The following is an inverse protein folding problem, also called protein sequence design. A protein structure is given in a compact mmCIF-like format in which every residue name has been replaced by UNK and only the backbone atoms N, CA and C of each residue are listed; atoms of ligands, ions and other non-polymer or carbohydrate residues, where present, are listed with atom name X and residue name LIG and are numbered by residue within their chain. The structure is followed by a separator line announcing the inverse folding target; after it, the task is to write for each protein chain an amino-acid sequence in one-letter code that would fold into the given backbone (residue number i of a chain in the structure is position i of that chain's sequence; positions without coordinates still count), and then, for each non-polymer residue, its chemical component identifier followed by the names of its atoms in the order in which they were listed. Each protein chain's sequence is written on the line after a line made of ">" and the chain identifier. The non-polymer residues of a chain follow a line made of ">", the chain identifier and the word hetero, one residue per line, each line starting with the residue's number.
data_IF_475517854380
#
_entry.id   IF_475517854380
#
_cell.length_a   1.000
_cell.length_b   1.000
_cell.length_c   1.000
_cell.angle_alpha   90.00
_cell.angle_beta   90.00
_cell.angle_gamma   90.00
#
_symmetry.space_group_name_H-M   'P 1'
#
loop_
_entity.id
_entity.type
_entity.pdbx_description
1 polymer ?
#
# COMPACT_ATOMS: atom_id res chain seq x y z
N UNK A 1 -12.34 -28.22 37.07
CA UNK A 1 -11.08 -27.61 36.06
C UNK A 1 -10.48 -27.81 34.42
N UNK A 2 -10.78 -29.06 34.34
CA UNK A 2 -10.69 -29.44 33.16
C UNK A 2 -10.91 -28.38 31.94
N UNK A 3 -12.12 -28.09 32.20
CA UNK A 3 -12.77 -26.88 30.99
C UNK A 3 -11.72 -25.55 31.11
N UNK A 4 -11.58 -25.32 32.45
CA UNK A 4 -10.62 -24.15 32.56
C UNK A 4 -10.08 -24.12 31.60
N UNK A 5 -8.76 -24.99 31.71
CA UNK A 5 -7.48 -25.30 31.02
C UNK A 5 -7.81 -25.36 29.23
N UNK A 6 -8.87 -25.76 28.75
CA UNK A 6 -9.24 -26.03 27.63
C UNK A 6 -9.63 -24.43 27.29
N UNK A 7 -9.87 -23.78 28.16
CA UNK A 7 -10.86 -22.19 28.04
C UNK A 7 -9.67 -21.23 27.93
N UNK A 8 -8.86 -21.35 28.50
CA UNK A 8 -7.66 -20.40 28.61
C UNK A 8 -7.08 -20.69 27.37
N UNK A 9 -6.31 -22.19 26.83
CA UNK A 9 -5.63 -22.28 25.77
C UNK A 9 -6.61 -22.18 24.73
N UNK A 10 -7.63 -21.77 24.74
CA UNK A 10 -8.32 -21.82 23.25
C UNK A 10 -8.27 -19.51 22.85
N UNK A 11 -8.28 -19.03 24.45
CA UNK A 11 -8.14 -17.55 24.61
C UNK A 11 -7.04 -17.71 24.29
N UNK A 12 -5.77 -18.06 24.56
CA UNK A 12 -4.50 -17.91 24.32
C UNK A 12 -3.74 -17.57 22.73
N UNK A 13 -4.75 -18.98 21.84
CA UNK A 13 -4.82 -19.21 20.49
C UNK A 13 -5.21 -17.98 19.50
N UNK A 14 -6.38 -17.82 19.98
CA UNK A 14 -7.60 -16.80 19.22
C UNK A 14 -7.39 -15.66 19.51
N UNK A 15 -6.56 -15.06 20.52
CA UNK A 15 -5.94 -13.54 21.19
C UNK A 15 -5.37 -13.29 20.05
N UNK A 16 -3.84 -13.93 19.66
CA UNK A 16 -2.98 -13.29 18.64
C UNK A 16 -3.20 -13.39 17.25
N UNK A 17 -4.59 -14.63 17.14
CA UNK A 17 -4.98 -15.15 15.70
C UNK A 17 -6.07 -13.46 15.63
N UNK A 18 -6.80 -13.11 16.29
CA UNK A 18 -7.47 -12.47 15.87
C UNK A 18 -7.25 -10.71 16.07
N UNK A 19 -5.91 -10.31 16.81
CA UNK A 19 -5.08 -9.40 16.70
C UNK A 19 -4.28 -8.91 15.15
N UNK A 20 -3.69 -9.84 14.44
CA UNK A 20 -3.60 -10.26 13.26
C UNK A 20 -4.69 -10.20 12.12
N UNK A 21 -5.51 -10.62 12.40
CA UNK A 21 -6.46 -10.32 11.22
C UNK A 21 -6.68 -8.84 11.27
N UNK A 22 -7.62 -8.23 12.63
CA UNK A 22 -8.07 -7.04 12.73
C UNK A 22 -6.67 -6.00 12.20
N UNK A 23 -5.51 -5.98 12.70
CA UNK A 23 -4.52 -5.23 12.36
C UNK A 23 -4.59 -5.31 11.01
N UNK A 24 -4.63 -6.48 10.00
CA UNK A 24 -4.03 -6.15 8.43
C UNK A 24 -5.63 -5.69 8.16
N UNK A 25 -6.69 -6.19 8.48
CA UNK A 25 -8.21 -5.50 7.99
C UNK A 25 -8.64 -3.96 7.97
N UNK A 26 -7.96 -3.71 9.15
CA UNK A 26 -7.38 -2.23 9.37
C UNK A 26 -6.94 -1.23 8.01
N UNK A 27 -5.29 -2.14 8.19
CA UNK A 27 -4.70 -1.26 7.43
C UNK A 27 -5.06 -1.40 6.01
N UNK A 28 -6.13 -2.54 5.40
CA UNK A 28 -6.81 -2.00 3.91
C UNK A 28 -7.77 -1.26 3.95
N UNK A 29 -7.68 -0.93 4.88
CA UNK A 29 -8.78 0.54 5.15
C UNK A 29 -8.28 1.79 4.35
N UNK A 30 -6.88 1.94 4.86
CA UNK A 30 -6.04 3.32 4.12
C UNK A 30 -5.55 2.89 2.53
N UNK A 31 -5.89 2.04 1.85
CA UNK A 31 -5.29 1.72 0.64
C UNK A 31 -5.98 3.20 -0.48
N UNK A 32 -7.49 3.48 -0.17
CA UNK A 32 -7.41 4.21 -0.90
C UNK A 32 -7.04 5.78 -0.61
N UNK A 33 -6.69 5.84 0.67
CA UNK A 33 -6.41 7.41 0.66
C UNK A 33 -4.33 7.30 0.81
N UNK A 34 -3.66 6.15 0.78
CA UNK A 34 -2.73 5.80 0.23
C UNK A 34 -2.16 5.93 -1.57
N UNK A 35 -2.94 5.09 -2.16
CA UNK A 35 -3.37 5.64 -3.51
C UNK A 35 -3.73 6.93 -3.92
N UNK A 36 -4.82 7.75 -3.48
CA UNK A 36 -5.02 8.76 -3.72
C UNK A 36 -3.68 10.03 -3.58
N UNK A 37 -3.18 10.11 -2.35
CA UNK A 37 -2.20 10.57 -1.81
C UNK A 37 -0.96 10.23 -2.99
N UNK A 38 -0.49 9.10 -3.37
CA UNK A 38 0.62 8.77 -4.20
C UNK A 38 -0.16 9.17 -5.29
N UNK A 39 -1.43 9.17 -6.05
CA UNK A 39 -1.37 9.75 -7.12
C UNK A 39 -1.10 10.93 -7.32
N UNK A 40 -1.82 11.66 -6.55
CA UNK A 40 -1.44 13.42 -6.16
C UNK A 40 0.09 13.94 -6.26
N UNK A 41 0.86 13.01 -5.33
CA UNK A 41 2.01 13.04 -5.42
C UNK A 41 3.10 12.53 -6.80
N UNK A 42 2.44 11.93 -7.27
CA UNK A 42 3.05 11.28 -8.93
C UNK A 42 2.37 12.46 -10.46
N UNK A 43 1.42 13.38 -9.90
CA UNK A 43 0.60 14.30 -10.99
C UNK A 43 2.12 14.97 -11.23
N UNK A 44 3.36 15.59 -10.73
CA UNK A 44 4.20 16.47 -10.89
C UNK A 44 5.29 16.15 -11.62
N UNK A 45 5.35 14.49 -12.23
CA UNK A 45 5.72 13.68 -12.88
C UNK A 45 5.10 13.14 -14.35
N UNK A 46 5.52 13.65 -15.26
CA UNK A 46 5.08 13.44 -16.81
C UNK A 46 4.81 11.99 -17.00
N UNK A 47 3.75 11.40 -17.21
CA UNK A 47 3.85 9.96 -17.64
C UNK A 47 4.68 8.36 -16.50
N UNK A 48 4.13 9.51 -15.09
CA UNK A 48 4.29 8.18 -13.86
C UNK A 48 2.78 8.00 -13.24
N UNK A 49 2.79 6.58 -13.34
CA UNK A 49 1.90 6.08 -12.59
C UNK A 49 1.72 5.29 -11.64
N UNK A 50 0.73 5.51 -10.21
CA UNK A 50 0.47 4.47 -9.33
C UNK A 50 -0.18 3.20 -10.26
N UNK A 51 0.57 1.80 -10.08
CA UNK A 51 0.47 0.62 -10.72
C UNK A 51 0.13 -0.05 -9.80
N UNK A 52 0.01 -0.12 -8.65
CA UNK A 52 -0.44 -1.43 -7.28
C UNK A 52 -0.09 -0.21 -5.88
N UNK A 53 -0.90 -0.71 -5.43
CA UNK A 53 -0.42 -0.55 -3.62
C UNK A 53 -1.38 -1.59 -3.01
N UNK A 54 0.00 -1.99 -2.16
CA UNK A 54 0.24 -3.76 -1.89
C UNK A 54 0.21 -3.37 -0.01
N UNK A 55 -0.67 -4.21 0.76
CA UNK A 55 -0.27 -3.86 2.26
C UNK A 55 -0.02 -5.43 2.56
N UNK A 56 1.56 -5.88 3.42
CA UNK A 56 2.29 -6.84 3.82
C UNK A 56 2.36 -6.12 5.55
N UNK A 57 1.55 -6.83 6.47
CA UNK A 57 1.35 -6.82 7.73
C UNK A 57 1.43 -5.17 7.92
N UNK A 58 2.03 -3.86 8.86
CA UNK A 58 2.35 -3.38 8.97
C UNK A 58 2.98 -2.16 8.41
N UNK A 59 3.10 -2.81 6.84
CA UNK A 59 3.89 -1.98 5.52
C UNK A 59 3.24 -2.06 4.19
N UNK A 60 2.73 -0.53 4.11
CA UNK A 60 2.12 -0.38 2.29
C UNK A 60 3.42 -0.28 1.54
N UNK A 61 3.19 -0.92 0.93
CA UNK A 61 4.06 -0.97 -0.84
C UNK A 61 3.95 -0.37 -1.71
N UNK A 62 3.84 0.83 -1.89
CA UNK A 62 3.28 1.71 -3.28
C UNK A 62 3.98 1.16 -4.73
N UNK A 63 3.44 0.82 -5.32
CA UNK A 63 4.42 0.58 -6.78
C UNK A 63 3.97 1.47 -7.61
N UNK A 64 5.25 2.02 -8.33
CA UNK A 64 5.01 3.08 -8.62
C UNK A 64 6.05 2.93 -10.41
N UNK A 65 5.26 3.81 -11.43
CA UNK A 65 5.65 3.24 -12.41
C UNK A 65 6.16 4.88 -13.33
N UNK A 66 7.78 5.07 -13.61
CA UNK A 66 8.21 6.27 -13.90
C UNK A 66 9.33 6.37 -14.92
N UNK A 67 9.38 7.05 -15.79
CA UNK A 67 10.38 7.38 -17.05
C UNK A 67 11.36 7.48 -16.34
N UNK A 68 11.18 8.69 -15.34
CA UNK A 68 12.53 9.21 -14.63
C UNK A 68 12.83 9.03 -13.20
N UNK A 69 13.70 9.91 -12.74
CA UNK A 69 13.40 9.62 -11.20
C UNK A 69 12.08 10.24 -10.70
N UNK A 70 11.89 9.66 -9.01
CA UNK A 70 11.06 9.86 -8.60
C UNK A 70 11.35 11.37 -7.89
N UNK A 71 10.19 11.72 -7.85
CA UNK A 71 9.99 13.16 -6.96
C UNK A 71 10.06 12.79 -5.44
N UNK A 72 10.38 13.79 -4.98
CA UNK A 72 11.13 13.50 -3.74
C UNK A 72 9.88 13.14 -2.88
N UNK A 73 10.21 12.22 -1.81
CA UNK A 73 9.28 11.42 -0.80
C UNK A 73 8.90 11.78 0.20
N UNK A 74 9.42 12.71 0.70
CA UNK A 74 9.54 13.75 1.60
C UNK A 74 7.83 14.81 2.01
N UNK A 75 7.67 15.09 0.64
CA UNK A 75 6.09 15.57 0.34
C UNK A 75 5.12 14.29 0.79
N UNK A 76 5.30 13.29 0.03
CA UNK A 76 4.63 12.00 0.00
C UNK A 76 4.23 11.49 1.50
N UNK A 77 5.22 11.55 2.66
CA UNK A 77 5.63 11.30 4.12
C UNK A 77 4.66 12.46 4.51
N UNK A 78 4.87 13.64 4.41
CA UNK A 78 3.78 14.47 4.68
C UNK A 78 2.33 14.72 4.80
N UNK A 79 1.97 14.23 3.72
CA UNK A 79 0.76 14.36 3.45
C UNK A 79 0.26 13.14 4.14
N UNK A 80 0.73 11.35 4.35
CA UNK A 80 0.11 10.92 5.02
C UNK A 80 0.19 10.96 6.66
N UNK A 81 1.15 11.67 7.12
CA UNK A 81 1.50 11.84 8.46
C UNK A 81 -0.14 11.81 9.42
N UNK A 82 -0.75 12.80 8.61
CA UNK A 82 -1.99 13.57 9.30
C UNK A 82 -3.22 12.35 8.86
N UNK A 83 -3.27 11.69 7.72
CA UNK A 83 -3.82 10.35 7.89
C UNK A 83 -3.58 8.78 8.52
N UNK A 84 -2.85 8.79 8.45
CA UNK A 84 -2.21 6.92 8.46
C UNK A 84 -1.46 7.16 10.39
N UNK A 85 -1.53 5.80 11.02
CA UNK A 85 -0.87 5.93 12.57
C UNK A 85 0.65 5.34 12.03
N UNK A 86 1.50 6.04 12.98
CA UNK A 86 3.07 6.08 12.77
C UNK A 86 3.19 4.86 12.92
N UNK A 87 2.60 3.69 13.00
CA UNK A 87 2.99 2.16 13.21
C UNK A 87 2.82 1.39 11.90
N UNK A 88 2.66 2.68 11.03
CA UNK A 88 2.34 1.61 9.30
C UNK A 88 3.66 2.48 8.86
N UNK A 89 4.03 1.60 8.07
CA UNK A 89 5.18 1.61 7.35
C UNK A 89 5.19 1.41 5.97
N UNK A 90 5.73 2.95 5.32
CA UNK A 90 5.72 3.06 3.69
C UNK A 90 6.70 2.90 2.78
N UNK A 91 6.39 1.72 1.82
CA UNK A 91 7.86 2.16 1.43
C UNK A 91 7.43 2.07 -0.61
N UNK A 92 8.24 2.70 -1.21
CA UNK A 92 7.49 3.35 -2.43
C UNK A 92 9.06 2.36 -3.43
N UNK A 93 8.46 1.43 -4.53
CA UNK A 93 9.11 0.68 -5.08
C UNK A 93 8.55 1.37 -6.41
N UNK A 94 10.24 1.83 -7.16
CA UNK A 94 9.65 2.04 -8.46
C UNK A 94 10.22 1.85 -9.57
N UNK A 95 9.73 1.54 -10.78
CA UNK A 95 9.67 0.19 -12.26
C UNK A 95 9.69 1.16 -13.33
N UNK A 96 11.17 1.52 -13.98
CA UNK A 96 11.06 1.90 -15.32
C UNK A 96 9.96 1.24 -16.47
N UNK A 97 9.12 2.18 -16.17
CA UNK A 97 8.15 1.91 -17.72
C UNK A 97 8.47 2.60 -18.91
N UNK A 98 8.09 2.06 -19.90
CA UNK A 98 8.37 2.48 -21.44
C UNK A 98 6.89 2.53 -21.91
N UNK A 99 6.49 3.57 -22.94
CA UNK A 99 4.56 3.25 -23.23
C UNK A 99 5.06 3.18 -24.29
N UNK A 100 4.37 2.57 -25.35
CA UNK A 100 4.37 2.42 -26.56
C UNK A 100 2.75 2.34 -27.09
N UNK A 101 2.94 3.33 -27.60
CA UNK A 101 1.50 3.43 -28.49
C UNK A 101 1.50 2.79 -29.82
N UNK A 102 0.25 1.67 -30.03
CA UNK A 102 -0.15 0.78 -31.14
C UNK A 102 -1.41 1.49 -31.95
N UNK A 103 -0.91 1.81 -33.00
CA UNK A 103 -2.24 2.01 -33.45
C UNK A 103 -2.28 1.19 -34.83
N UNK A 104 -3.58 0.28 -35.19
CA UNK A 104 -4.03 -0.84 -35.98
C UNK A 104 -4.01 0.14 -37.09
N UNK A 105 -2.97 -0.11 -38.29
CA UNK A 105 -3.43 0.38 -39.42
C UNK A 105 -4.14 -0.65 -40.03
N UNK A 106 -5.50 0.00 -40.95
CA UNK A 106 -6.42 -0.60 -41.92
C UNK A 106 -5.54 -0.29 -43.27
N UNK A 107 -5.21 -1.79 -43.59
CA UNK A 107 -4.69 -1.81 -45.05
C UNK A 107 -5.80 -1.56 -45.72
N UNK A 108 -5.64 -1.21 -46.60
CA UNK A 108 -6.35 -0.85 -47.78
C UNK A 108 -6.30 -1.81 -49.00
#
# INVERSE_FOLDING_TARGET
>A
KAYTVLVVSVVLVAIPLALNTFVSYMLSTYRTTIEEASTDWLRQTPAADVTDVESHGLVMTVRVRTPEALPPTEQLADDLRDRIPDVVGIQVESTVGQTVEVRPSVVS
#
